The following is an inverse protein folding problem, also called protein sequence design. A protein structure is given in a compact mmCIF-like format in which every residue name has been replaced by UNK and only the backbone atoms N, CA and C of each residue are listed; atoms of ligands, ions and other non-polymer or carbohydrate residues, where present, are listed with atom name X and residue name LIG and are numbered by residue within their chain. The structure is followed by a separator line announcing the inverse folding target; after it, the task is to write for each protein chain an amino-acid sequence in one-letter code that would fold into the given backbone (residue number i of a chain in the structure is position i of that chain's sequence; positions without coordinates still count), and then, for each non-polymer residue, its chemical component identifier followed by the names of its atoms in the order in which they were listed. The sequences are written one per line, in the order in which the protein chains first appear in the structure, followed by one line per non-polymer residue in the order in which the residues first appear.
data_IF_171632871340
#
_entry.id   IF_171632871340
#
_cell.length_a   1.000
_cell.length_b   1.000
_cell.length_c   1.000
_cell.angle_alpha   90.00
_cell.angle_beta   90.00
_cell.angle_gamma   90.00
#
_symmetry.space_group_name_H-M   'P 1'
#
loop_
_entity.id
_entity.type
_entity.pdbx_description
1 polymer ?
#
# COMPACT_ATOMS: atom_id res chain seq x y z
N UNK A 1 -10.47 8.73 27.49
CA UNK A 1 -9.28 9.49 26.40
C UNK A 1 -9.92 10.72 25.75
N UNK A 2 -8.93 11.87 25.78
CA UNK A 2 -9.31 13.01 25.21
C UNK A 2 -9.05 13.09 23.50
N UNK A 3 -10.19 13.41 22.99
CA UNK A 3 -10.38 13.60 21.64
C UNK A 3 -8.94 14.31 20.86
N UNK A 4 -8.16 15.07 21.22
CA UNK A 4 -6.44 15.58 21.34
C UNK A 4 -5.72 14.78 20.87
N UNK A 5 -5.52 13.43 21.63
CA UNK A 5 -4.52 12.31 22.07
C UNK A 5 -4.94 11.50 20.88
N UNK A 6 -6.00 10.81 20.37
CA UNK A 6 -6.36 10.11 19.56
C UNK A 6 -6.14 10.74 18.22
N UNK A 7 -6.46 12.42 17.82
CA UNK A 7 -5.97 12.76 16.85
C UNK A 7 -4.36 12.96 16.67
N UNK A 8 -3.69 13.05 17.89
CA UNK A 8 -2.51 13.12 17.67
C UNK A 8 -1.70 11.89 17.25
N UNK A 9 -2.51 10.64 17.56
CA UNK A 9 -1.80 9.25 17.80
C UNK A 9 -2.08 9.02 15.78
N UNK A 10 -3.41 9.24 15.73
CA UNK A 10 -4.08 9.19 14.00
C UNK A 10 -2.62 9.74 13.30
N UNK A 11 -2.67 10.98 13.30
CA UNK A 11 -1.37 11.41 12.55
C UNK A 11 -0.11 11.20 12.15
N UNK A 12 0.32 10.98 13.92
CA UNK A 12 1.48 10.35 13.94
C UNK A 12 1.77 8.85 13.06
N UNK A 13 0.67 7.93 13.07
CA UNK A 13 0.81 6.54 12.41
C UNK A 13 0.10 7.04 10.98
N UNK A 14 -0.08 8.17 10.32
CA UNK A 14 -0.43 8.33 9.11
C UNK A 14 -1.69 7.44 8.48
N UNK A 15 -2.78 7.41 9.70
CA UNK A 15 -4.04 7.27 9.09
C UNK A 15 -4.43 7.87 8.64
N UNK A 16 -4.95 7.52 7.24
CA UNK A 16 -5.56 8.24 6.22
C UNK A 16 -7.32 8.10 6.54
N UNK A 17 -7.74 9.14 6.97
CA UNK A 17 -9.50 9.47 7.65
C UNK A 17 -9.89 9.75 6.74
N UNK A 18 -9.21 9.98 5.34
CA UNK A 18 -10.11 10.41 3.71
C UNK A 18 -10.73 9.02 3.36
N UNK A 19 -9.89 8.28 3.52
CA UNK A 19 -10.53 6.79 3.26
C UNK A 19 -11.90 6.74 3.85
N UNK A 20 -12.88 6.61 3.22
CA UNK A 20 -14.05 6.65 3.10
C UNK A 20 -14.77 5.63 2.32
N UNK A 21 -16.09 4.93 2.82
CA UNK A 21 -16.52 3.78 1.47
C UNK A 21 -16.81 4.61 0.28
N UNK A 22 -16.15 3.40 -0.46
CA UNK A 22 -16.46 4.12 -2.06
C UNK A 22 -15.01 4.47 -2.77
N UNK A 23 -13.94 5.19 -1.77
CA UNK A 23 -12.63 5.53 -2.32
C UNK A 23 -11.80 4.17 -2.41
N UNK A 24 -11.82 2.89 -2.02
CA UNK A 24 -11.01 2.39 -1.63
C UNK A 24 -9.81 1.77 -3.05
N UNK A 25 -10.47 1.81 -4.39
CA UNK A 25 -9.89 1.99 -5.01
C UNK A 25 -8.71 2.59 -5.78
N UNK A 26 -8.99 4.18 -5.00
CA UNK A 26 -8.11 5.23 -5.17
C UNK A 26 -6.63 5.05 -4.25
N UNK A 27 -7.51 4.28 -3.39
CA UNK A 27 -5.90 3.83 -2.29
C UNK A 27 -5.42 2.53 -3.02
N UNK A 28 -5.81 1.88 -3.07
CA UNK A 28 -5.52 0.68 -3.85
C UNK A 28 -4.49 1.27 -5.13
N UNK A 29 -4.81 1.88 -5.94
CA UNK A 29 -4.25 3.12 -7.14
C UNK A 29 -2.68 3.00 -6.53
N UNK A 30 -3.06 4.31 -5.58
CA UNK A 30 -2.16 5.05 -4.79
C UNK A 30 -0.97 3.87 -4.29
N UNK A 31 -1.30 3.00 -3.93
CA UNK A 31 -0.11 2.01 -2.69
C UNK A 31 0.15 0.93 -4.20
N UNK A 32 -0.54 0.92 -4.93
CA UNK A 32 0.68 0.17 -6.32
C UNK A 32 1.61 0.85 -6.88
N UNK A 33 1.06 2.44 -7.60
CA UNK A 33 2.21 3.03 -7.64
C UNK A 33 3.45 3.47 -6.46
N UNK A 34 3.05 3.43 -5.10
CA UNK A 34 3.97 3.51 -4.62
C UNK A 34 5.21 2.60 -4.84
N UNK A 35 4.75 1.20 -5.14
CA UNK A 35 5.54 0.12 -4.63
C UNK A 35 5.85 -0.21 -6.18
N UNK A 36 5.57 0.32 -7.16
CA UNK A 36 6.16 0.60 -8.39
C UNK A 36 6.95 1.04 -8.52
N UNK A 37 7.08 2.89 -8.19
CA UNK A 37 7.91 3.92 -7.60
C UNK A 37 9.52 3.41 -7.13
N UNK A 38 9.25 2.72 -5.64
CA UNK A 38 10.14 2.00 -4.84
C UNK A 38 10.72 0.81 -5.69
N UNK A 39 10.43 -0.03 -6.44
CA UNK A 39 10.85 -0.60 -7.00
C UNK A 39 12.18 -0.24 -8.58
N UNK A 40 11.50 1.32 -8.97
CA UNK A 40 11.79 1.53 -9.96
C UNK A 40 13.19 2.22 -9.63
N UNK A 41 13.28 2.84 -8.68
CA UNK A 41 14.04 3.88 -7.78
C UNK A 41 15.19 2.71 -7.72
N UNK A 42 15.02 1.87 -6.49
CA UNK A 42 15.72 0.97 -6.27
C UNK A 42 16.51 0.65 -7.19
N UNK A 43 16.41 0.36 -8.24
CA UNK A 43 16.92 -0.39 -9.72
C UNK A 43 16.63 -2.08 -9.15
N UNK A 44 16.19 -2.42 -8.21
CA UNK A 44 15.79 -3.56 -8.16
C UNK A 44 14.74 -4.26 -9.51
N UNK A 45 14.51 -5.77 -9.11
CA UNK A 45 13.65 -6.26 -10.21
C UNK A 45 12.48 -7.21 -9.47
N UNK A 46 12.36 -7.82 -8.30
CA UNK A 46 12.02 -8.41 -7.47
C UNK A 46 11.73 -7.74 -6.13
N UNK A 47 10.34 -8.27 -5.88
CA UNK A 47 9.98 -8.55 -4.25
C UNK A 47 9.90 -9.39 -3.78
N UNK A 48 10.12 -9.56 -2.09
CA UNK A 48 10.28 -10.81 -1.83
C UNK A 48 9.04 -10.18 -0.64
N UNK A 49 8.07 -11.58 -0.28
CA UNK A 49 7.20 -11.36 0.77
C UNK A 49 6.82 -12.63 1.17
N UNK A 50 7.18 -12.73 2.68
CA UNK A 50 6.54 -13.63 3.34
C UNK A 50 5.08 -13.91 3.24
N UNK A 51 3.98 -14.67 3.12
CA UNK A 51 3.07 -15.36 3.27
C UNK A 51 2.42 -16.64 4.02
N UNK A 52 1.92 -15.42 5.09
CA UNK A 52 1.53 -16.03 6.40
C UNK A 52 -0.24 -16.80 6.34
N UNK A 53 -0.71 -16.65 5.35
CA UNK A 53 -2.48 -16.82 5.42
C UNK A 53 -2.96 -15.88 5.84
N UNK A 54 -2.66 -14.87 6.31
CA UNK A 54 -3.49 -13.59 7.17
C UNK A 54 -3.85 -12.92 6.26
N UNK A 55 -4.96 -12.01 6.37
CA UNK A 55 -5.19 -10.45 5.29
C UNK A 55 -4.64 -9.50 5.58
N UNK A 56 -3.46 -9.06 6.31
CA UNK A 56 -2.14 -8.89 5.30
C UNK A 56 -1.50 -8.67 4.61
N UNK A 57 -1.11 -9.81 4.75
CA UNK A 57 -0.25 -10.39 3.87
C UNK A 57 -0.73 -10.80 2.59
N UNK A 58 -1.85 -11.58 2.46
CA UNK A 58 -2.95 -11.56 1.30
C UNK A 58 -2.92 -10.01 0.46
N UNK A 59 -3.39 -9.06 1.51
CA UNK A 59 -3.30 -7.78 0.37
C UNK A 59 -1.84 -6.85 0.10
N UNK A 60 -1.15 -6.97 0.79
CA UNK A 60 0.59 -6.53 0.44
C UNK A 60 0.67 -7.63 -1.11
N UNK A 61 0.50 -8.75 -0.32
CA UNK A 61 0.83 -9.64 -1.78
C UNK A 61 -0.05 -9.50 -2.70
N UNK A 62 -1.15 -9.29 -3.08
CA UNK A 62 -1.73 -9.07 -4.29
C UNK A 62 -1.24 -7.25 -4.53
N UNK A 63 -1.36 -6.21 -4.03
CA UNK A 63 -0.91 -4.97 -4.29
C UNK A 63 0.45 -5.34 -5.20
N UNK A 64 2.14 -5.83 -4.37
CA UNK A 64 3.08 -6.53 -4.59
C UNK A 64 2.85 -6.84 -6.46
N UNK A 65 1.77 -8.16 -6.62
CA UNK A 65 1.50 -8.81 -7.66
C UNK A 65 1.06 -8.32 -9.13
N UNK A 66 -0.06 -6.86 -8.61
CA UNK A 66 -0.53 -6.29 -9.43
C UNK A 66 0.54 -4.97 -9.77
N UNK A 67 1.26 -4.52 -9.34
CA UNK A 67 2.40 -3.39 -9.41
C UNK A 67 3.20 -3.81 -10.45
N UNK A 68 3.97 -5.37 -10.12
CA UNK A 68 4.72 -5.86 -11.10
C UNK A 68 4.17 -6.37 -12.43
N UNK A 69 2.77 -6.85 -12.49
CA UNK A 69 2.14 -7.10 -13.45
C UNK A 69 2.01 -5.97 -14.53
N UNK A 70 1.89 -4.43 -14.23
CA UNK A 70 1.78 -3.13 -14.60
C UNK A 70 2.91 -2.66 -14.97
N UNK A 71 3.83 -3.08 -14.52
CA UNK A 71 5.33 -2.62 -14.93
C UNK A 71 5.83 -3.50 -15.99
N UNK A 72 5.43 -4.79 -16.07
CA UNK A 72 6.05 -5.46 -17.34
C UNK A 72 5.19 -5.26 -18.36
N UNK A 73 4.04 -4.51 -18.32
CA UNK A 73 3.15 -4.13 -19.72
C UNK A 73 3.30 -2.92 -19.91
N UNK A 74 4.02 -2.01 -19.24
CA UNK A 74 4.75 -0.79 -19.51
C UNK A 74 6.19 -1.24 -20.30
N UNK A 75 6.89 -1.80 -20.15
CA UNK A 75 8.44 -2.21 -21.05
C UNK A 75 8.00 -2.90 -22.20
#
# INVERSE_FOLDING_TARGET
MTTLVQERIARELGIDRQLTRGGEATEVARRIEFIKQILRESGCKSLVLGISGGVDSLTAGRLCQLAVEQLRGED
#
